data_IF_961278060038
#
_entry.id   IF_961278060038
#
_cell.length_a   1.000
_cell.length_b   1.000
_cell.length_c   1.000
_cell.angle_alpha   90.00
_cell.angle_beta   90.00
_cell.angle_gamma   90.00
#
_symmetry.space_group_name_H-M   'P 1'
#
loop_
_entity.id
_entity.type
_entity.pdbx_description
1 polymer ?
#
# COMPACT_ATOMS: atom_id res chain seq x y z
N UNK A 1 -24.69 2.23 5.06
CA UNK A 1 -23.97 1.23 5.00
C UNK A 1 -24.21 0.21 4.25
N UNK A 2 -26.02 0.15 3.67
CA UNK A 2 -26.81 -0.87 2.91
C UNK A 2 -26.21 -0.81 1.78
N UNK A 3 -25.17 0.24 0.60
CA UNK A 3 -24.58 -0.15 -0.13
C UNK A 3 -23.11 -1.37 -0.07
N UNK A 4 -22.23 -0.87 1.19
CA UNK A 4 -21.33 -1.60 1.41
C UNK A 4 -21.74 -3.24 1.51
N UNK A 5 -22.66 -3.25 2.10
CA UNK A 5 -23.61 -4.45 2.71
C UNK A 5 -23.90 -5.32 1.63
N UNK A 6 -23.92 -4.75 0.36
CA UNK A 6 -24.37 -4.99 -1.38
C UNK A 6 -23.31 -5.07 -2.05
N UNK A 7 -22.25 -4.60 -1.65
CA UNK A 7 -20.92 -5.02 -2.47
C UNK A 7 -19.94 -6.34 -2.14
N UNK A 8 -20.78 -7.61 -2.29
CA UNK A 8 -19.72 -8.70 -1.62
C UNK A 8 -20.54 -9.46 -2.76
N UNK A 9 -19.57 -10.20 -3.39
CA UNK A 9 -19.99 -10.85 -5.09
C UNK A 9 -21.14 -11.74 -4.88
N UNK A 10 -20.68 -12.93 -3.18
CA UNK A 10 -21.62 -14.10 -2.93
C UNK A 10 -22.95 -13.63 -2.15
N UNK A 11 -23.16 -12.88 -1.53
CA UNK A 11 -23.97 -12.24 -0.49
C UNK A 11 -25.00 -11.36 -1.08
N UNK A 12 -24.67 -10.63 -1.93
CA UNK A 12 -25.15 -9.32 -2.81
C UNK A 12 -26.63 -9.58 -2.89
N UNK A 13 -27.79 -8.88 -3.04
CA UNK A 13 -29.22 -8.64 -3.65
C UNK A 13 -29.16 -7.96 -4.72
N UNK A 14 -29.10 -7.13 -4.68
CA UNK A 14 -28.60 -5.39 -5.89
C UNK A 14 -29.97 -4.76 -4.90
N UNK A 15 -29.45 -3.62 -4.95
CA UNK A 15 -30.57 -2.41 -4.58
C UNK A 15 -31.50 -2.19 -5.71
N UNK A 16 -32.25 -1.13 -5.37
CA UNK A 16 -33.48 -0.26 -6.05
C UNK A 16 -33.34 1.13 -5.24
N UNK A 17 -33.08 2.20 -5.86
CA UNK A 17 -33.69 3.35 -4.84
C UNK A 17 -34.55 4.40 -5.76
N UNK A 18 -35.78 4.62 -5.34
CA UNK A 18 -36.78 5.08 -6.13
C UNK A 18 -35.97 7.14 -6.40
N UNK A 19 -35.24 7.46 -7.21
CA UNK A 19 -35.63 8.92 -7.50
C UNK A 19 -36.63 9.42 -8.74
N UNK A 20 -37.86 9.97 -7.89
CA UNK A 20 -38.71 11.44 -8.34
C UNK A 20 -39.58 10.17 -9.12
N UNK A 21 -39.23 9.73 -10.77
CA UNK A 21 -39.99 8.98 -12.11
C UNK A 21 -39.06 8.07 -12.30
N UNK A 22 -38.15 7.70 -11.53
CA UNK A 22 -36.56 6.84 -12.30
C UNK A 22 -36.27 6.36 -10.76
N UNK A 23 -35.74 5.02 -11.20
CA UNK A 23 -34.85 4.05 -10.24
C UNK A 23 -33.60 4.51 -10.34
N UNK A 24 -32.64 4.38 -9.48
CA UNK A 24 -30.87 4.16 -9.18
C UNK A 24 -31.28 2.53 -9.07
N UNK A 25 -30.53 1.64 -9.88
CA UNK A 25 -30.14 0.20 -9.57
C UNK A 25 -29.00 0.03 -10.10
N UNK A 26 -28.41 -0.52 -8.46
CA UNK A 26 -26.87 -1.03 -8.09
C UNK A 26 -27.05 -2.42 -8.41
N UNK A 27 -26.79 -2.88 -9.88
CA UNK A 27 -26.83 -4.51 -9.32
C UNK A 27 -25.55 -4.64 -8.86
N UNK A 28 -25.94 -6.66 -8.32
CA UNK A 28 -24.75 -6.98 -7.32
C UNK A 28 -23.05 -7.48 -7.88
N UNK A 29 -22.11 -6.88 -7.63
CA UNK A 29 -21.23 -7.31 -8.19
C UNK A 29 -20.78 -8.25 -8.93
N UNK A 30 -20.14 -8.57 -9.95
CA UNK A 30 -19.73 -10.03 -10.55
C UNK A 30 -19.08 -10.50 -9.66
N UNK A 31 -18.94 -11.87 -9.48
CA UNK A 31 -18.29 -13.20 -9.05
C UNK A 31 -16.92 -12.99 -9.19
N UNK A 32 -15.81 -13.02 -7.79
CA UNK A 32 -14.91 -13.23 -8.15
C UNK A 32 -13.78 -13.87 -9.08
N UNK A 33 -13.44 -13.61 -9.70
CA UNK A 33 -12.64 -14.47 -11.04
C UNK A 33 -11.72 -15.75 -10.07
N UNK A 34 -12.22 -17.19 -10.58
CA UNK A 34 -11.48 -18.11 -10.35
C UNK A 34 -9.94 -17.77 -10.84
N UNK A 35 -8.58 -18.33 -9.59
CA UNK A 35 -7.43 -18.74 -10.48
C UNK A 35 -7.19 -18.68 -11.92
N UNK A 36 -7.82 -19.88 -12.15
CA UNK A 36 -7.79 -20.54 -13.94
C UNK A 36 -8.58 -19.56 -15.12
N UNK A 37 -9.31 -18.55 -14.33
CA UNK A 37 -9.85 -17.46 -15.16
C UNK A 37 -8.80 -16.11 -15.15
N UNK A 38 -8.57 -15.99 -14.39
CA UNK A 38 -7.20 -14.91 -13.65
C UNK A 38 -6.20 -15.41 -14.95
N UNK A 39 -5.46 -16.64 -14.48
CA UNK A 39 -4.48 -16.66 -15.42
C UNK A 39 -4.78 -16.57 -16.73
N UNK A 40 -5.54 -16.90 -17.56
CA UNK A 40 -6.28 -16.97 -18.75
C UNK A 40 -6.20 -15.71 -19.27
N UNK A 41 -6.76 -14.76 -18.57
CA UNK A 41 -6.71 -12.97 -18.39
C UNK A 41 -5.21 -12.50 -18.41
N UNK A 42 -4.40 -12.83 -17.49
CA UNK A 42 -2.74 -12.15 -17.95
C UNK A 42 -2.27 -13.43 -18.78
N UNK A 43 -2.81 -14.43 -19.48
CA UNK A 43 -2.19 -15.14 -20.43
C UNK A 43 -2.54 -14.49 -21.89
N UNK A 44 -3.10 -13.70 -21.71
CA UNK A 44 -3.28 -12.98 -23.38
C UNK A 44 -2.60 -12.43 -24.01
N UNK A 45 -2.63 -12.22 -25.35
CA UNK A 45 -1.00 -11.75 -26.15
C UNK A 45 -1.07 -10.23 -26.10
N UNK A 46 -0.45 -9.30 -24.99
CA UNK A 46 -0.79 -8.02 -24.22
C UNK A 46 0.47 -7.36 -25.34
N UNK A 47 0.51 -5.75 -26.05
CA UNK A 47 1.47 -5.95 -26.52
C UNK A 47 2.81 -5.46 -26.05
N UNK A 48 2.37 -4.82 -24.26
CA UNK A 48 3.59 -4.59 -23.78
C UNK A 48 4.22 -3.54 -23.32
N UNK A 49 3.34 -3.05 -24.84
CA UNK A 49 4.45 -1.36 -25.21
C UNK A 49 3.02 -0.34 -25.38
N UNK A 50 3.39 1.45 -25.21
CA UNK A 50 2.28 1.79 -25.96
C UNK A 50 1.82 1.32 -27.26
N UNK A 51 0.55 1.67 -27.41
CA UNK A 51 -0.12 1.18 -28.67
C UNK A 51 0.41 2.37 -29.57
N UNK A 52 0.33 1.73 -30.73
CA UNK A 52 0.84 2.72 -32.15
C UNK A 52 0.40 3.74 -32.35
N UNK A 53 -0.79 4.10 -31.73
CA UNK A 53 -2.04 5.06 -31.96
C UNK A 53 -1.16 6.63 -31.16
N UNK A 54 -1.09 5.93 -30.35
CA UNK A 54 -0.47 7.12 -28.98
C UNK A 54 1.03 7.06 -29.38
N UNK A 55 2.03 6.35 -29.53
CA UNK A 55 3.18 6.57 -29.74
C UNK A 55 3.63 8.03 -30.40
N UNK A 56 2.62 8.04 -31.87
CA UNK A 56 2.73 9.06 -32.75
C UNK A 56 2.71 10.23 -32.38
N UNK A 57 2.00 10.19 -30.67
CA UNK A 57 1.80 11.66 -30.10
C UNK A 57 2.41 12.33 -29.18
N UNK A 58 3.59 11.18 -29.03
CA UNK A 58 4.68 11.05 -28.03
C UNK A 58 4.57 10.15 -26.91
N UNK A 59 5.80 10.26 -26.42
CA UNK A 59 5.97 9.40 -25.18
C UNK A 59 5.06 9.19 -24.16
N UNK A 60 4.73 8.21 -23.57
CA UNK A 60 3.97 7.96 -22.29
C UNK A 60 4.78 7.66 -20.80
N UNK A 61 5.47 8.84 -20.38
CA UNK A 61 6.54 8.52 -19.13
C UNK A 61 5.75 7.61 -18.08
N UNK A 62 4.61 7.09 -18.17
CA UNK A 62 4.16 6.33 -16.69
C UNK A 62 4.43 4.86 -17.15
N UNK A 63 5.16 4.35 -18.44
CA UNK A 63 5.40 3.28 -18.91
C UNK A 63 6.90 2.88 -18.51
N UNK A 64 7.72 4.09 -17.94
CA UNK A 64 8.51 3.56 -17.47
C UNK A 64 8.89 3.16 -16.09
N UNK A 65 7.68 3.19 -15.42
CA UNK A 65 7.63 2.52 -14.31
C UNK A 65 6.81 1.61 -14.27
N UNK A 66 5.78 1.28 -15.09
CA UNK A 66 4.40 0.31 -15.03
C UNK A 66 4.89 -0.87 -16.47
N UNK A 67 5.62 -0.76 -17.26
CA UNK A 67 5.86 -1.61 -18.41
C UNK A 67 6.55 -2.89 -17.71
N UNK A 68 7.02 -3.13 -16.92
CA UNK A 68 7.94 -4.35 -16.18
C UNK A 68 7.62 -4.74 -15.15
N UNK A 69 6.17 -4.88 -14.40
CA UNK A 69 5.51 -4.70 -13.66
C UNK A 69 4.22 -5.88 -13.43
N UNK A 70 4.69 -7.00 -12.67
CA UNK A 70 3.41 -8.03 -12.79
C UNK A 70 2.22 -8.34 -11.62
N UNK A 71 1.10 -7.98 -11.63
CA UNK A 71 0.17 -8.34 -10.55
C UNK A 71 0.01 -10.07 -10.24
N UNK A 72 0.23 -9.86 -9.07
CA UNK A 72 0.25 -10.91 -8.69
C UNK A 72 -1.31 -11.65 -8.32
N UNK A 73 -2.08 -10.81 -7.58
CA UNK A 73 -3.05 -11.00 -7.01
C UNK A 73 -4.20 -9.99 -7.37
N UNK A 74 -5.56 -10.14 -7.53
CA UNK A 74 -6.37 -8.60 -7.27
C UNK A 74 -7.03 -8.70 -5.62
N UNK A 75 -7.44 -7.59 -5.49
CA UNK A 75 -8.38 -7.81 -4.45
C UNK A 75 -7.89 -7.03 -3.09
N UNK A 76 -8.51 -6.56 -1.62
CA UNK A 76 -8.03 -5.97 -0.54
C UNK A 76 -8.97 -6.37 0.54
N UNK A 77 -8.38 -6.75 1.34
CA UNK A 77 -9.15 -7.46 2.32
C UNK A 77 -8.58 -6.10 3.57
N UNK A 78 -7.84 -5.09 3.46
CA UNK A 78 -7.46 -4.33 4.43
C UNK A 78 -8.75 -3.44 4.69
N UNK A 79 -10.09 -3.27 3.38
CA UNK A 79 -11.06 -2.29 3.86
C UNK A 79 -10.82 -0.98 4.35
N UNK A 80 -9.98 -0.17 4.02
CA UNK A 80 -9.30 1.41 4.81
C UNK A 80 -10.57 2.06 3.83
N UNK A 81 -11.04 2.64 5.30
CA UNK A 81 -12.20 3.89 5.08
C UNK A 81 -12.24 4.89 3.85
N UNK A 82 -11.15 5.19 3.32
CA UNK A 82 -10.40 6.11 2.22
C UNK A 82 -10.54 5.36 1.03
N UNK A 83 -10.08 3.59 0.79
CA UNK A 83 -9.62 3.55 -0.06
C UNK A 83 -10.71 2.90 -0.74
N UNK A 84 -11.02 2.74 -2.19
CA UNK A 84 -12.07 2.16 -2.79
C UNK A 84 -11.34 1.06 -3.62
N UNK A 85 -10.41 0.03 -3.44
CA UNK A 85 -10.18 -0.66 -3.71
C UNK A 85 -10.92 -2.18 -3.03
N UNK A 86 -11.43 -2.48 -2.00
CA UNK A 86 -12.52 -2.95 -1.67
C UNK A 86 -13.70 -2.64 -2.09
N UNK A 87 -14.15 -1.95 -2.46
CA UNK A 87 -15.24 -1.97 -3.09
C UNK A 87 -15.16 -1.84 -4.97
N UNK A 88 -14.15 -1.88 -5.43
CA UNK A 88 -14.01 -1.91 -7.33
C UNK A 88 -13.46 -3.41 -7.15
N UNK A 89 -12.63 -4.20 -6.52
CA UNK A 89 -11.94 -5.41 -6.84
C UNK A 89 -12.32 -6.15 -5.85
N UNK A 90 -13.22 -5.76 -4.89
CA UNK A 90 -13.86 -6.26 -3.78
C UNK A 90 -12.86 -6.77 -2.51
N UNK A 91 -13.67 -7.64 -1.39
CA UNK A 91 -12.59 -7.47 -0.23
C UNK A 91 -12.34 -9.40 -0.40
N UNK A 92 -12.44 -9.79 -1.53
CA UNK A 92 -11.81 -10.80 -1.60
C UNK A 92 -10.56 -10.97 -2.19
N UNK A 93 -9.09 -11.40 -1.72
CA UNK A 93 -7.98 -11.30 -2.91
C UNK A 93 -7.69 -12.82 -3.47
N UNK A 94 -8.28 -12.19 -4.67
CA UNK A 94 -7.99 -13.83 -6.17
C UNK A 94 -6.43 -13.14 -6.18
N UNK A 95 -5.75 -14.72 -6.07
CA UNK A 95 -4.51 -14.46 -6.31
C UNK A 95 -4.54 -15.61 -7.70
N UNK A 96 -3.41 -14.51 -9.10
CA UNK A 96 -2.87 -15.72 -10.06
C UNK A 96 -2.55 -17.52 -9.32
N UNK A 97 -1.99 -18.23 -10.52
CA UNK A 97 -1.01 -18.86 -10.42
C UNK A 97 0.50 -18.81 -10.41
N UNK A 98 1.08 -19.51 -9.72
CA UNK A 98 2.83 -19.27 -9.43
C UNK A 98 3.20 -19.60 -11.06
N UNK A 99 2.52 -20.70 -11.68
CA UNK A 99 2.99 -20.98 -13.11
C UNK A 99 2.52 -19.99 -14.03
N UNK A 100 1.33 -18.83 -13.71
CA UNK A 100 0.94 -17.93 -14.70
C UNK A 100 2.31 -16.95 -14.59
N UNK A 101 2.47 -16.61 -13.21
CA UNK A 101 3.57 -15.67 -13.40
C UNK A 101 4.59 -15.68 -13.37
N UNK A 102 5.26 -16.88 -12.95
CA UNK A 102 6.72 -17.14 -13.92
C UNK A 102 6.15 -17.84 -15.28
N UNK A 103 5.42 -17.73 -16.07
CA UNK A 103 5.17 -17.42 -17.88
C UNK A 103 5.26 -16.31 -18.07
N UNK A 104 4.81 -15.51 -17.82
CA UNK A 104 4.76 -14.16 -17.93
C UNK A 104 5.90 -13.62 -17.64
N UNK A 105 6.89 -13.14 -16.61
CA UNK A 105 8.08 -13.40 -15.89
C UNK A 105 9.34 -13.62 -17.83
N UNK A 106 9.17 -15.26 -17.73
CA UNK A 106 10.28 -15.31 -18.76
C UNK A 106 9.24 -14.98 -20.15
N UNK A 107 8.28 -14.61 -20.46
CA UNK A 107 7.79 -13.59 -22.01
C UNK A 107 8.20 -12.28 -21.66
N UNK A 108 8.25 -11.63 -20.73
CA UNK A 108 8.86 -10.19 -20.26
C UNK A 108 10.62 -10.58 -20.67
N UNK A 109 11.53 -11.03 -20.40
CA UNK A 109 12.48 -11.37 -20.38
C UNK A 109 12.79 -11.48 -21.72
N UNK A 110 11.91 -11.74 -22.73
CA UNK A 110 12.35 -12.01 -23.88
C UNK A 110 12.25 -10.64 -24.61
N UNK A 111 11.26 -9.52 -24.16
CA UNK A 111 11.18 -8.13 -24.53
C UNK A 111 12.46 -7.20 -24.84
N UNK A 112 12.72 -6.95 -25.96
CA UNK A 112 13.79 -5.84 -26.11
C UNK A 112 14.35 -4.98 -25.56
N UNK A 113 12.86 -4.05 -24.88
CA UNK A 113 13.22 -3.21 -24.36
C UNK A 113 13.44 -3.63 -22.60
N UNK A 114 13.57 -5.13 -22.20
CA UNK A 114 13.58 -4.84 -20.89
C UNK A 114 15.35 -5.20 -20.55
N UNK A 115 15.47 -5.02 -19.63
CA UNK A 115 16.95 -4.47 -18.88
C UNK A 115 17.30 -5.43 -17.55
N UNK A 116 16.27 -7.15 -17.55
CA UNK A 116 16.40 -7.90 -16.23
C UNK A 116 15.39 -7.06 -15.06
N UNK A 117 15.24 -5.90 -14.94
CA UNK A 117 14.52 -5.81 -13.99
C UNK A 117 13.18 -6.05 -13.84
N UNK A 118 12.35 -6.10 -13.26
CA UNK A 118 10.84 -6.27 -13.12
C UNK A 118 10.78 -5.07 -11.98
N UNK A 119 10.03 -4.17 -12.55
CA UNK A 119 9.57 -2.98 -11.70
C UNK A 119 9.07 -3.46 -9.67
N UNK A 120 8.06 -3.77 -10.61
CA UNK A 120 7.12 -4.46 -9.17
C UNK A 120 6.48 -5.45 -9.60
N UNK A 121 6.75 -6.48 -8.64
CA UNK A 121 5.76 -8.13 -8.74
C UNK A 121 5.10 -7.78 -7.00
N UNK A 122 3.45 -7.70 -7.39
CA UNK A 122 2.98 -6.89 -6.46
C UNK A 122 0.87 -7.02 -6.92
N UNK A 123 0.73 -6.20 -5.78
CA UNK A 123 -1.30 -6.29 -6.26
C UNK A 123 -1.64 -5.06 -5.10
N UNK A 124 -2.42 -4.67 -5.22
CA UNK A 124 -2.76 -3.29 -4.24
C UNK A 124 -2.07 -3.06 -2.99
N UNK A 125 -1.70 -4.52 -2.24
CA UNK A 125 -0.45 -4.56 -1.57
C UNK A 125 0.41 -5.69 -1.31
N UNK A 126 1.27 -5.62 -1.85
CA UNK A 126 2.22 -6.83 -2.55
C UNK A 126 2.10 -8.19 -1.89
N UNK A 127 1.86 -7.60 -0.28
CA UNK A 127 1.88 -8.95 0.50
C UNK A 127 1.02 -9.88 1.37
N UNK A 128 -0.03 -9.91 0.37
CA UNK A 128 -1.31 -10.22 0.25
C UNK A 128 -1.68 -11.55 -0.92
N UNK A 129 -0.81 -11.74 -1.25
CA UNK A 129 -0.54 -13.01 -2.65
C UNK A 129 -0.72 -14.27 -1.68
N UNK A 130 -1.75 -15.45 -2.24
CA UNK A 130 -2.11 -16.47 -1.77
C UNK A 130 -2.21 -16.43 -0.16
N UNK A 131 -2.77 -15.59 0.20
CA UNK A 131 -3.04 -15.54 1.49
C UNK A 131 -5.02 -15.37 1.51
N UNK A 132 -5.31 -15.85 1.84
CA UNK A 132 -7.33 -15.71 2.16
C UNK A 132 -8.09 -16.56 2.86
N UNK A 133 -9.10 -16.07 3.31
CA UNK A 133 -9.51 -17.12 4.29
C UNK A 133 -10.62 -17.95 3.71
N UNK A 134 -10.80 -19.28 4.17
CA UNK A 134 -11.19 -20.26 3.52
C UNK A 134 -13.12 -19.72 3.62
N UNK A 135 -13.08 -19.99 4.97
CA UNK A 135 -14.88 -19.59 5.27
C UNK A 135 -15.30 -18.40 4.37
N UNK A 136 -14.36 -16.88 4.07
CA UNK A 136 -14.90 -16.03 2.83
C UNK A 136 -15.12 -16.44 1.42
N UNK A 137 -14.09 -17.40 0.86
CA UNK A 137 -14.37 -18.00 -0.26
C UNK A 137 -15.58 -18.90 -0.56
N UNK A 138 -16.56 -19.52 0.76
CA UNK A 138 -17.50 -20.26 0.32
C UNK A 138 -18.87 -19.51 0.72
N UNK A 139 -18.64 -18.55 1.95
CA UNK A 139 -19.90 -17.70 2.68
C UNK A 139 -20.18 -16.21 2.16
N UNK A 140 -19.25 -15.78 1.21
CA UNK A 140 -18.56 -13.85 1.48
C UNK A 140 -18.14 -13.92 2.27
N UNK A 141 -17.70 -12.62 2.39
CA UNK A 141 -16.63 -11.59 3.41
C UNK A 141 -17.57 -11.61 4.42
N UNK A 142 -17.31 -11.72 5.99
CA UNK A 142 -18.40 -11.22 7.16
C UNK A 142 -18.42 -9.84 6.54
N UNK A 143 -19.98 -9.58 7.32
CA UNK A 143 -21.23 -8.12 7.73
C UNK A 143 -20.67 -7.46 9.08
N UNK A 144 -19.94 -8.08 9.71
CA UNK A 144 -19.74 -7.11 10.55
C UNK A 144 -18.55 -7.81 11.02
N UNK A 145 -17.96 -8.23 10.61
CA UNK A 145 -16.09 -8.28 10.85
C UNK A 145 -15.46 -7.89 9.81
N UNK A 146 -14.19 -6.65 10.03
CA UNK A 146 -13.04 -6.92 9.35
C UNK A 146 -11.54 -7.33 9.42
N UNK A 147 -11.21 -7.67 8.34
CA UNK A 147 -10.11 -9.02 8.39
C UNK A 147 -8.57 -8.15 9.21
N UNK A 148 -8.31 -7.44 9.39
CA UNK A 148 -7.11 -6.63 9.89
C UNK A 148 -7.70 -5.48 10.84
N UNK A 149 -8.53 -5.09 11.00
CA UNK A 149 -8.92 -4.14 11.90
C UNK A 149 -9.93 -4.46 12.58
N UNK A 150 -10.42 -4.02 14.12
CA UNK A 150 -9.17 -3.19 14.83
C UNK A 150 -7.98 -3.98 15.27
N UNK A 151 -8.36 -5.40 15.49
CA UNK A 151 -6.98 -6.37 15.26
C UNK A 151 -7.16 -7.46 14.14
N UNK A 152 -5.95 -8.28 13.65
CA UNK A 152 -6.13 -9.34 12.87
C UNK A 152 -6.67 -10.28 13.29
N UNK A 153 -7.71 -10.89 11.87
CA UNK A 153 -8.71 -11.90 12.31
C UNK A 153 -8.45 -13.04 12.38
N UNK A 154 -8.16 -13.70 13.57
CA UNK A 154 -7.59 -15.18 13.82
C UNK A 154 -7.98 -16.35 12.84
N UNK A 155 -8.99 -15.79 12.37
CA UNK A 155 -9.39 -16.87 10.86
C UNK A 155 -9.00 -17.00 9.57
N UNK A 156 -8.24 -15.49 9.66
CA UNK A 156 -7.35 -15.19 8.49
C UNK A 156 -5.84 -15.25 9.19
N UNK A 157 -5.79 -16.83 8.20
CA UNK A 157 -4.10 -17.23 8.33
C UNK A 157 -3.01 -16.89 7.73
N UNK A 158 -2.61 -15.68 8.17
CA UNK A 158 -1.27 -15.11 7.56
C UNK A 158 -0.31 -16.38 7.64
N UNK A 159 0.25 -16.21 6.07
CA UNK A 159 1.50 -17.21 6.02
C UNK A 159 1.86 -16.12 4.55
N UNK A 160 2.99 -15.52 5.11
CA UNK A 160 3.98 -15.55 3.49
C UNK A 160 4.85 -16.53 2.41
N UNK A 161 4.76 -17.80 3.15
CA UNK A 161 5.38 -18.75 2.57
C UNK A 161 5.51 -18.69 0.83
N UNK A 162 4.05 -18.63 0.35
CA UNK A 162 3.59 -18.80 -1.06
C UNK A 162 4.58 -17.47 -1.64
N UNK A 163 4.47 -16.29 -1.09
CA UNK A 163 5.21 -15.20 -1.49
C UNK A 163 6.57 -15.04 -1.61
N UNK A 164 7.40 -15.74 -0.73
CA UNK A 164 8.66 -15.74 -0.39
C UNK A 164 9.18 -17.17 -1.53
N UNK A 165 8.46 -18.09 -1.81
CA UNK A 165 8.63 -19.02 -2.42
C UNK A 165 8.68 -18.49 -4.23
N UNK A 166 7.63 -17.89 -4.41
CA UNK A 166 7.38 -17.08 -5.53
C UNK A 166 8.51 -16.16 -6.14
N UNK A 167 9.20 -15.40 -5.02
CA UNK A 167 9.93 -14.64 -5.15
C UNK A 167 11.62 -14.93 -5.10
N UNK A 168 11.96 -15.77 -4.68
CA UNK A 168 13.09 -16.59 -4.88
C UNK A 168 13.21 -17.35 -6.22
N UNK A 169 12.04 -17.60 -7.03
CA UNK A 169 11.92 -18.85 -8.10
C UNK A 169 12.56 -17.74 -9.43
N UNK A 170 11.63 -16.52 -8.90
CA UNK A 170 11.91 -15.76 -9.97
C UNK A 170 13.22 -14.99 -10.39
N UNK A 171 13.51 -14.88 -8.71
CA UNK A 171 15.32 -14.27 -9.24
C UNK A 171 16.09 -15.56 -9.37
N UNK A 172 15.92 -16.82 -9.55
CA UNK A 172 16.91 -17.41 -9.93
C UNK A 172 16.65 -17.89 -11.90
N UNK A 173 15.00 -17.16 -12.32
CA UNK A 173 15.09 -17.57 -14.17
C UNK A 173 16.57 -16.73 -14.66
N UNK A 174 17.01 -17.08 -15.41
CA UNK A 174 18.00 -16.75 -16.63
C UNK A 174 17.34 -15.26 -17.05
N UNK A 175 18.70 -14.12 -17.24
CA UNK A 175 17.92 -12.91 -17.66
C UNK A 175 17.45 -12.11 -16.93
N UNK A 176 16.74 -12.65 -15.73
CA UNK A 176 16.30 -11.65 -14.36
C UNK A 176 17.62 -11.44 -13.49
N UNK A 177 18.07 -10.17 -13.08
CA UNK A 177 19.06 -9.71 -12.51
C UNK A 177 18.24 -9.07 -10.69
N UNK A 178 16.96 -8.66 -11.42
CA UNK A 178 16.50 -7.89 -9.90
C UNK A 178 14.69 -7.84 -10.11
N UNK A 179 14.11 -8.12 -8.96
CA UNK A 179 12.56 -8.04 -9.01
C UNK A 179 12.40 -7.59 -7.73
N UNK A 180 11.55 -6.01 -8.22
CA UNK A 180 11.34 -5.50 -6.93
C UNK A 180 10.34 -5.42 -6.41
N UNK A 181 10.09 -5.13 -5.23
CA UNK A 181 8.23 -4.69 -4.51
C UNK A 181 8.42 -3.17 -4.36
N UNK A 182 7.55 -2.97 -5.33
CA UNK A 182 7.20 -1.66 -5.37
C UNK A 182 6.17 -1.47 -5.09
N UNK A 183 5.32 -1.92 -4.80
CA UNK A 183 3.71 -1.94 -4.17
C UNK A 183 4.04 -1.72 -2.72
N UNK A 184 3.57 -1.32 -1.90
CA UNK A 184 3.34 -0.92 -0.70
C UNK A 184 3.08 -2.71 0.30
N UNK A 185 3.80 -2.40 1.19
CA UNK A 185 3.11 -3.89 2.08
C UNK A 185 2.74 -3.72 3.80
N UNK A 186 1.77 -4.23 4.15
CA UNK A 186 1.31 -4.46 5.22
C UNK A 186 2.37 -4.96 6.39
N UNK A 187 3.13 -3.91 6.99
CA UNK A 187 3.58 -4.21 8.10
C UNK A 187 3.36 -5.33 9.33
N UNK A 188 1.88 -4.89 9.62
CA UNK A 188 1.14 -5.84 10.79
C UNK A 188 0.78 -6.87 9.93
N UNK A 189 0.71 -7.40 8.60
CA UNK A 189 0.92 -8.81 8.32
C UNK A 189 1.77 -9.84 8.58
N UNK A 190 3.68 -8.96 8.17
CA UNK A 190 4.68 -9.11 9.02
C UNK A 190 4.82 -9.71 9.97
N UNK A 191 4.63 -8.71 11.14
CA UNK A 191 4.54 -8.93 12.58
C UNK A 191 3.51 -10.16 12.93
N UNK A 192 2.29 -10.30 12.08
CA UNK A 192 1.76 -11.61 12.66
C UNK A 192 1.80 -12.97 11.93
N UNK A 193 2.47 -13.26 11.08
CA UNK A 193 3.39 -14.01 10.87
C UNK A 193 4.47 -14.82 11.38
N UNK A 194 3.91 -15.52 12.68
CA UNK A 194 5.29 -16.05 13.01
C UNK A 194 5.96 -16.83 12.80
N UNK A 195 5.29 -17.54 11.76
CA UNK A 195 6.48 -18.43 10.73
C UNK A 195 7.32 -18.20 9.72
N UNK A 196 7.06 -17.34 9.10
CA UNK A 196 7.39 -17.01 8.01
C UNK A 196 7.53 -15.40 7.39
N UNK A 197 6.67 -14.99 8.61
CA UNK A 197 7.41 -12.99 8.58
C UNK A 197 8.84 -12.78 8.64
N UNK A 198 9.23 -12.87 9.38
CA UNK A 198 10.31 -12.51 9.49
C UNK A 198 11.28 -13.17 8.04
N UNK A 199 11.52 -14.47 7.62
CA UNK A 199 11.96 -14.81 6.49
C UNK A 199 11.87 -13.92 5.44
N UNK A 200 10.53 -13.90 4.92
CA UNK A 200 9.85 -12.77 4.11
C UNK A 200 10.68 -11.89 4.03
N UNK A 201 10.61 -10.66 5.85
CA UNK A 201 11.08 -9.64 5.72
C UNK A 201 12.56 -9.24 5.35
N UNK A 202 13.43 -10.51 5.53
CA UNK A 202 14.90 -10.81 5.31
C UNK A 202 15.04 -11.08 3.37
N UNK A 203 14.29 -11.55 3.12
CA UNK A 203 14.26 -11.71 1.46
C UNK A 203 13.98 -10.43 1.00
N UNK A 204 13.26 -9.71 1.34
CA UNK A 204 12.13 -8.06 1.25
C UNK A 204 13.80 -7.19 0.63
N UNK A 205 14.40 -7.71 2.27
CA UNK A 205 15.54 -6.39 2.29
C UNK A 205 16.64 -6.95 1.64
N UNK A 206 17.53 -8.15 1.66
CA UNK A 206 18.09 -8.83 0.86
C UNK A 206 18.25 -8.87 -0.35
N UNK A 207 17.23 -8.61 -1.15
CA UNK A 207 16.76 -8.93 -2.43
C UNK A 207 15.99 -7.72 -3.51
N UNK A 208 14.95 -7.48 -2.45
CA UNK A 208 13.42 -6.81 -3.47
C UNK A 208 13.12 -5.73 -3.04
N UNK A 209 14.30 -4.88 -2.15
CA UNK A 209 13.87 -3.28 -1.95
C UNK A 209 15.10 -2.70 -2.75
N UNK A 210 14.25 -2.15 -3.65
CA UNK A 210 15.03 -0.71 -4.74
C UNK A 210 15.74 0.54 -4.13
N UNK A 211 16.14 0.35 -2.93
CA UNK A 211 15.87 1.40 -1.86
C UNK A 211 15.18 1.93 -0.80
N UNK A 212 14.18 1.85 -1.40
CA UNK A 212 13.40 2.15 -0.69
C UNK A 212 11.72 1.60 -0.77
N UNK A 213 11.49 1.04 0.78
CA UNK A 213 10.26 0.19 1.10
C UNK A 213 9.06 0.66 1.70
N UNK A 214 8.20 0.45 0.75
CA UNK A 214 7.15 1.42 0.63
C UNK A 214 5.98 0.71 2.00
N UNK A 215 5.88 1.68 3.25
CA UNK A 215 4.54 1.33 4.24
C UNK A 215 3.50 2.53 3.86
N UNK A 216 2.38 2.01 4.17
CA UNK A 216 1.13 2.97 4.59
C UNK A 216 0.46 2.90 5.86
N UNK A 217 1.47 3.90 6.78
CA UNK A 217 0.53 4.24 8.20
C UNK A 217 -0.94 4.93 8.05
N UNK A 218 -0.78 5.81 7.13
CA UNK A 218 -1.39 6.90 6.46
C UNK A 218 -1.53 8.23 7.71
N UNK A 219 -1.73 7.82 8.86
CA UNK A 219 -1.49 8.98 10.29
C UNK A 219 -0.78 8.32 11.67
N UNK A 220 -1.08 9.39 12.53
CA UNK A 220 -0.69 8.89 14.11
C UNK A 220 -1.49 9.22 14.74
N UNK A 221 -2.41 10.40 14.85
CA UNK A 221 -3.36 9.94 16.10
C UNK A 221 -4.67 8.85 16.14
N UNK A 222 -4.33 8.34 17.34
CA UNK A 222 -5.39 6.88 17.28
C UNK A 222 -6.96 7.02 17.09
N UNK A 223 -7.46 8.08 17.07
CA UNK A 223 -9.29 8.55 16.86
C UNK A 223 -8.75 8.88 15.11
N UNK A 224 -8.01 8.95 14.70
CA UNK A 224 -7.81 9.13 13.22
C UNK A 224 -8.05 8.19 12.07
N UNK A 225 -6.60 7.15 12.87
CA UNK A 225 -6.60 5.86 12.60
C UNK A 225 -7.67 5.17 12.82
N UNK A 226 -8.47 5.13 13.84
CA UNK A 226 -9.54 4.39 13.90
C UNK A 226 -10.36 4.61 12.91
N UNK A 227 -10.94 5.73 12.23
CA UNK A 227 -11.98 6.44 11.44
C UNK A 227 -11.20 5.91 10.03
N UNK A 228 -9.97 5.58 9.74
CA UNK A 228 -9.52 5.16 9.02
C UNK A 228 -9.01 4.06 8.47
N UNK A 229 -9.63 3.22 9.71
CA UNK A 229 -9.83 1.86 9.90
C UNK A 229 -8.36 0.96 9.80
N UNK A 230 -7.34 1.85 10.42
CA UNK A 230 -5.78 1.54 10.56
C UNK A 230 -5.35 0.81 12.13
N UNK A 231 -4.38 -0.14 11.59
CA UNK A 231 -3.97 -0.01 13.19
C UNK A 231 -3.16 0.85 13.78
N UNK A 232 -2.92 0.91 15.37
CA UNK A 232 -1.85 2.04 16.06
C UNK A 232 -0.50 1.74 15.71
N UNK A 233 0.37 2.51 15.81
CA UNK A 233 1.31 2.58 15.46
C UNK A 233 2.47 1.84 15.69
N UNK A 234 2.28 1.31 16.73
CA UNK A 234 3.24 0.48 17.99
C UNK A 234 3.50 -0.66 16.49
N UNK A 235 2.51 -1.29 15.79
CA UNK A 235 2.86 -2.09 14.82
C UNK A 235 3.79 -1.44 14.35
N UNK A 236 3.98 -0.33 13.34
CA UNK A 236 4.83 0.60 12.88
C UNK A 236 6.18 0.56 13.48
N UNK A 237 6.36 0.73 14.50
CA UNK A 237 7.58 1.59 15.08
C UNK A 237 8.79 -0.48 15.08
N UNK A 238 7.50 -0.94 15.78
CA UNK A 238 7.89 -2.83 15.89
C UNK A 238 8.75 -2.61 13.97
N UNK A 239 7.83 -2.91 13.58
CA UNK A 239 8.05 -3.44 11.99
C UNK A 239 9.62 -2.35 11.42
N UNK A 240 9.67 -0.98 11.83
CA UNK A 240 10.82 0.06 11.39
C UNK A 240 11.94 -0.60 12.46
N UNK A 241 12.08 -1.00 13.41
CA UNK A 241 13.12 -1.61 14.05
C UNK A 241 13.41 -2.75 13.43
N UNK A 242 13.01 -3.15 13.07
CA UNK A 242 12.52 -4.78 12.30
C UNK A 242 13.74 -4.57 10.99
N UNK A 243 12.94 -3.83 10.07
CA UNK A 243 13.33 -3.33 8.59
C UNK A 243 14.66 -2.64 9.35
N UNK A 244 15.18 -1.88 9.88
CA UNK A 244 16.50 -0.78 10.40
C UNK A 244 17.94 -2.10 10.51
N UNK A 245 17.35 -2.85 11.69
CA UNK A 245 18.44 -3.65 12.03
C UNK A 245 18.71 -4.52 10.46
N UNK A 246 17.90 -5.68 10.01
CA UNK A 246 17.98 -6.21 8.79
C UNK A 246 19.13 -5.62 7.70
N UNK A 247 18.50 -4.09 7.74
CA UNK A 247 18.94 -3.57 6.63
C UNK A 247 20.52 -2.72 6.69
N UNK A 248 20.84 -2.70 8.14
CA UNK A 248 22.06 -2.59 8.56
C UNK A 248 22.91 -3.90 8.78
N UNK A 249 22.45 -5.20 9.06
CA UNK A 249 23.21 -6.69 8.88
C UNK A 249 23.20 -6.97 7.23
N UNK A 250 22.42 -6.44 6.46
CA UNK A 250 22.79 -6.69 5.28
C UNK A 250 23.86 -5.78 4.22
N UNK A 251 23.84 -4.96 4.71
CA UNK A 251 25.44 -3.43 4.52
C UNK A 251 24.68 -2.62 3.42
N UNK A 252 23.24 -2.64 2.98
CA UNK A 252 22.49 -1.67 2.40
C UNK A 252 22.01 -0.52 2.74
N UNK A 253 22.46 0.98 1.63
CA UNK A 253 21.56 2.13 2.11
C UNK A 253 20.09 2.34 1.79
N UNK A 254 19.31 1.48 3.04
CA UNK A 254 17.59 1.40 2.28
C UNK A 254 17.06 2.19 3.20
N UNK A 255 15.83 2.65 2.71
CA UNK A 255 14.93 3.46 3.98
C UNK A 255 13.47 3.03 3.90
N UNK A 256 12.62 3.25 4.51
CA UNK A 256 11.08 3.30 4.56
C UNK A 256 10.55 4.70 4.28
N UNK A 257 9.66 4.80 3.30
CA UNK A 257 8.87 5.46 2.33
C UNK A 257 7.48 5.55 2.69
N UNK A 258 7.01 6.28 3.81
CA UNK A 258 5.42 6.05 4.76
C UNK A 258 4.62 7.33 3.67
N UNK A 259 3.48 6.30 3.27
CA UNK A 259 2.43 7.06 2.73
C UNK A 259 1.89 7.87 3.69
N UNK A 260 0.94 9.16 3.87
CA UNK A 260 0.84 9.96 4.80
C UNK A 260 -0.63 10.64 3.99
N UNK A 261 -1.05 11.09 4.83
CA UNK A 261 -2.72 11.71 4.32
C UNK A 261 -2.97 12.76 5.06
N UNK A 262 -2.81 14.11 4.89
CA UNK A 262 -3.42 15.13 5.55
C UNK A 262 -4.74 15.54 5.21
N UNK A 263 -5.14 16.58 6.39
CA UNK A 263 -6.42 16.84 6.16
C UNK A 263 -7.83 15.81 5.68
N UNK A 264 -7.42 14.85 6.34
CA UNK A 264 -8.50 13.40 6.49
C UNK A 264 -9.78 13.49 7.51
N UNK A 265 -11.22 13.18 7.01
CA UNK A 265 -12.00 13.66 8.06
C UNK A 265 -12.04 13.70 9.55
N UNK A 266 -11.74 14.43 10.35
CA UNK A 266 -11.84 14.33 11.84
C UNK A 266 -10.09 14.46 12.20
N UNK A 267 -9.32 14.97 11.19
CA UNK A 267 -7.83 15.50 11.27
C UNK A 267 -7.91 16.87 11.43
N UNK A 268 -7.77 17.59 12.58
CA UNK A 268 -7.49 19.34 12.79
C UNK A 268 -6.21 19.47 12.51
N UNK A 269 -5.80 20.54 12.89
CA UNK A 269 -4.55 21.37 13.12
C UNK A 269 -3.29 20.59 13.97
N UNK A 270 -4.73 19.60 15.09
CA UNK A 270 -4.26 19.17 16.37
C UNK A 270 -3.42 17.83 16.07
N UNK A 271 -4.63 16.77 15.21
CA UNK A 271 -4.11 15.91 14.78
C UNK A 271 -3.14 15.85 13.58
N UNK A 272 -2.48 16.82 13.30
CA UNK A 272 -1.43 17.51 11.85
C UNK A 272 -0.35 17.44 12.78
N UNK A 273 -0.33 18.22 13.85
CA UNK A 273 0.99 18.44 14.77
C UNK A 273 1.15 17.34 15.47
N UNK A 274 -0.18 16.30 16.20
CA UNK A 274 0.77 14.91 16.42
C UNK A 274 1.42 14.30 15.14
N UNK A 275 0.92 14.15 14.09
CA UNK A 275 1.60 13.75 12.96
C UNK A 275 2.91 13.90 12.49
N UNK A 276 3.06 15.56 12.49
CA UNK A 276 4.50 16.10 12.37
C UNK A 276 5.23 15.73 13.68
N UNK A 277 4.94 15.85 14.71
CA UNK A 277 5.65 15.40 16.06
C UNK A 277 5.91 13.61 16.01
N UNK A 278 4.82 12.64 15.53
CA UNK A 278 5.42 10.96 15.32
C UNK A 278 6.28 10.87 14.37
N UNK A 279 6.33 11.67 13.13
CA UNK A 279 7.41 11.64 12.31
C UNK A 279 8.46 12.46 12.22
N UNK A 280 8.57 13.44 12.83
CA UNK A 280 9.67 13.71 13.21
C UNK A 280 10.73 13.19 14.54
N UNK A 281 9.99 12.84 15.46
CA UNK A 281 10.23 12.47 16.72
C UNK A 281 10.52 10.65 16.31
N UNK A 282 9.69 10.03 15.93
CA UNK A 282 9.77 8.59 15.77
C UNK A 282 9.68 7.71 14.68
N UNK A 283 9.96 8.49 13.73
CA UNK A 283 10.67 8.10 11.98
C UNK A 283 11.62 8.84 11.64
N UNK A 284 12.30 9.56 12.51
CA UNK A 284 13.42 10.99 11.92
C UNK A 284 13.50 11.09 10.20
N UNK A 285 12.20 11.60 9.92
CA UNK A 285 12.32 12.20 8.16
C UNK A 285 11.60 13.73 8.24
N UNK A 286 11.47 13.87 7.45
CA UNK A 286 10.94 15.02 6.95
C UNK A 286 9.89 14.52 5.52
N UNK A 287 8.53 14.18 5.55
CA UNK A 287 8.28 13.23 4.68
C UNK A 287 8.12 14.40 2.94
N UNK A 288 8.59 14.16 1.54
CA UNK A 288 8.63 15.15 0.72
C UNK A 288 6.89 14.52 0.34
N UNK A 289 6.34 13.35 0.82
CA UNK A 289 5.02 12.86 0.04
C UNK A 289 4.14 13.22 0.70
N UNK A 290 3.33 13.77 1.03
CA UNK A 290 2.22 13.98 1.57
C UNK A 290 0.91 14.01 0.74
N UNK A 291 -0.08 13.36 1.06
CA UNK A 291 -0.98 13.37 -0.35
C UNK A 291 -2.20 14.52 0.68
N UNK A 292 -2.78 14.95 0.08
CA UNK A 292 -3.79 15.70 0.95
C UNK A 292 -5.43 14.83 0.35
N UNK A 293 -5.89 14.37 1.19
CA UNK A 293 -7.21 13.69 1.37
C UNK A 293 -8.01 14.08 0.18
N UNK A 294 -8.60 13.59 -0.63
CA UNK A 294 -9.13 13.65 -1.44
C UNK A 294 -10.61 12.61 -1.84
N UNK A 295 -11.35 13.39 -1.77
CA UNK A 295 -12.79 12.12 -1.25
C UNK A 295 -13.08 11.20 -2.21
N UNK A 296 -12.91 9.90 -2.39
CA UNK A 296 -13.46 8.80 -3.31
C UNK A 296 -14.43 8.27 -3.61
N UNK A 297 -15.34 8.44 -4.33
CA UNK A 297 -16.39 7.83 -4.27
C UNK A 297 -16.55 6.67 -3.77
N UNK A 298 -18.05 6.55 -3.14
CA UNK A 298 -18.25 5.48 -3.08
C UNK A 298 -17.77 4.55 -1.35
N UNK A 299 -16.75 5.55 -0.83
CA UNK A 299 -15.72 5.20 0.71
C UNK A 299 -16.61 5.82 2.03
N UNK A 300 -16.42 5.49 2.81
CA UNK A 300 -17.26 5.46 4.13
C UNK A 300 -16.29 6.69 4.07
N UNK A 301 -14.87 7.20 3.94
CA UNK A 301 -14.07 8.72 4.03
C UNK A 301 -14.77 9.56 3.62
N UNK A 302 -15.66 9.34 2.27
CA UNK A 302 -16.30 9.67 1.68
C UNK A 302 -17.71 10.89 1.98
N UNK A 303 -18.05 9.69 2.68
CA UNK A 303 -19.19 9.65 3.72
C UNK A 303 -18.83 10.94 4.82
N UNK A 304 -18.44 10.40 5.64
CA UNK A 304 -17.65 11.50 6.65
C UNK A 304 -17.45 12.89 5.97
N UNK A 305 -16.82 12.87 4.59
CA UNK A 305 -16.14 14.50 4.20
C UNK A 305 -17.48 15.26 3.71
N UNK A 306 -18.56 14.21 3.12
CA UNK A 306 -19.62 15.54 2.99
C UNK A 306 -20.47 15.44 4.19
N UNK A 307 -20.89 14.22 4.76
CA UNK A 307 -21.93 14.57 6.12
C UNK A 307 -21.53 15.57 7.43
N UNK A 308 -20.12 15.62 7.58
CA UNK A 308 -19.66 15.89 8.93
C UNK A 308 -19.33 15.00 10.26
N UNK A 309 -19.87 13.70 9.67
CA UNK A 309 -20.38 12.45 10.97
C UNK A 309 -19.51 11.37 10.75
N UNK A 310 -19.14 10.83 11.59
CA UNK A 310 -19.12 9.68 11.84
C UNK A 310 -19.83 8.23 11.35
N UNK A 311 -19.99 7.59 10.33
CA UNK A 311 -20.75 7.19 9.64
C UNK A 311 -21.24 5.47 10.74
N UNK A 312 -20.77 5.41 11.82
CA UNK A 312 -20.70 4.05 12.54
C UNK A 312 -21.25 4.38 14.20
N UNK A 313 -20.68 6.12 14.22
CA UNK A 313 -21.56 6.90 15.87
C UNK A 313 -22.34 7.42 15.23
N UNK A 314 -22.72 8.30 14.64
CA UNK A 314 -23.25 9.47 14.00
C UNK A 314 -23.26 10.54 14.94
N UNK A 315 -21.62 10.73 14.99
CA UNK A 315 -20.98 11.82 16.14
C UNK A 315 -20.75 12.91 14.95
N UNK A 316 -20.89 14.12 15.19
CA UNK A 316 -20.40 15.26 14.46
C UNK A 316 -18.67 15.24 14.73
N UNK A 317 -17.67 15.22 13.15
CA UNK A 317 -16.85 15.22 13.46
C UNK A 317 -16.01 16.50 12.39
N UNK A 318 -15.00 16.81 12.80
CA UNK A 318 -14.10 17.95 11.84
C UNK A 318 -13.71 17.55 10.55
N UNK A 319 -14.48 18.24 9.23
CA UNK A 319 -14.22 18.10 8.19
C UNK A 319 -13.16 19.68 7.61
N UNK A 320 -12.14 19.36 7.07
CA UNK A 320 -11.82 20.21 6.62
C UNK A 320 -11.81 20.80 5.27
N UNK A 321 -12.70 21.63 4.89
CA UNK A 321 -12.93 21.65 3.41
C UNK A 321 -12.46 23.01 2.59
N UNK A 322 -11.77 23.79 3.32
CA UNK A 322 -10.97 24.74 2.50
C UNK A 322 -9.83 24.56 2.09
N UNK A 323 -9.39 24.48 0.50
CA UNK A 323 -8.43 23.79 0.16
C UNK A 323 -7.36 24.35 0.48
N UNK A 324 -6.97 25.89 1.01
CA UNK A 324 -6.21 26.41 1.31
C UNK A 324 -5.61 25.85 2.84
N UNK A 325 -6.74 25.80 3.43
CA UNK A 325 -6.46 25.24 4.99
C UNK A 325 -6.06 23.85 5.09
N UNK A 326 -6.43 23.04 3.59
CA UNK A 326 -6.25 21.44 3.27
C UNK A 326 -4.68 21.76 3.15
N UNK A 327 -3.79 22.94 2.36
CA UNK A 327 -2.69 22.49 2.07
C UNK A 327 -2.23 23.47 2.83
N UNK A 328 -2.57 24.09 3.90
CA UNK A 328 -1.54 24.48 5.55
C UNK A 328 -1.19 22.96 5.91
N UNK A 329 -2.12 22.52 5.99
CA UNK A 329 -2.17 21.10 6.97
C UNK A 329 -1.24 20.10 6.37
N UNK A 330 -0.99 20.00 4.96
CA UNK A 330 -0.54 19.42 4.79
C UNK A 330 1.20 19.69 4.67
N UNK A 331 1.73 21.03 4.32
CA UNK A 331 2.98 21.70 4.61
C UNK A 331 3.04 21.72 6.08
N UNK A 332 1.91 22.03 6.66
CA UNK A 332 2.65 21.39 8.55
C UNK A 332 3.41 20.29 9.08
N UNK A 333 3.49 19.44 7.67
CA UNK A 333 4.25 18.19 7.65
C UNK A 333 5.66 18.51 6.76
N UNK A 334 4.86 18.48 5.97
CA UNK A 334 6.54 18.41 4.97
C UNK A 334 7.64 19.43 4.83
N UNK A 335 7.48 20.90 5.89
CA UNK A 335 8.75 21.27 5.65
C UNK A 335 8.90 21.58 7.55
N UNK A 336 10.74 21.93 7.00
CA UNK A 336 11.83 21.61 8.28
C UNK A 336 10.95 22.71 9.59
N UNK A 337 11.09 22.51 10.49
CA UNK A 337 11.09 23.38 12.03
C UNK A 337 11.91 24.07 11.67
N UNK A 338 11.70 25.37 12.35
CA UNK A 338 12.95 26.52 12.00
C UNK A 338 13.88 25.95 13.13
N UNK A 339 13.48 25.42 14.45
CA UNK A 339 14.81 24.73 15.07
C UNK A 339 15.45 23.56 14.65
N UNK A 340 15.42 22.84 13.28
CA UNK A 340 15.77 22.47 12.66
C UNK A 340 16.80 22.52 11.88
N UNK A 341 16.79 24.08 11.44
CA UNK A 341 17.79 24.84 10.73
C UNK A 341 18.98 25.37 10.99
N UNK A 342 18.78 25.22 12.84
CA UNK A 342 20.24 26.11 13.62
C UNK A 342 20.98 24.88 14.26
N UNK A 343 20.62 23.72 14.20
CA UNK A 343 21.60 22.46 14.98
C UNK A 343 22.30 21.89 14.09
N UNK A 344 23.00 22.19 13.06
CA UNK A 344 24.43 21.44 12.53
C UNK A 344 25.23 22.25 13.23
N UNK A 345 25.82 22.84 14.56
CA UNK A 345 27.03 23.14 14.66
C UNK A 345 27.69 21.47 15.04
N UNK A 346 28.76 21.17 14.73
CA UNK A 346 29.27 20.29 14.86
C UNK A 346 29.29 19.56 16.63
N UNK A 347 29.09 18.54 16.95
CA UNK A 347 29.44 18.40 18.21
C UNK A 347 30.88 17.03 18.14
N UNK A 348 31.65 17.27 18.45
CA UNK A 348 32.93 16.39 18.27
C UNK A 348 32.58 15.28 18.66
N UNK A 349 33.36 14.13 18.20
CA UNK A 349 32.70 12.31 18.33
C UNK A 349 33.44 12.43 19.59
N UNK A 350 32.18 11.83 20.46
CA UNK A 350 32.75 10.46 21.59
C UNK A 350 32.08 9.54 21.03
N UNK A 351 32.80 8.75 21.55
CA UNK A 351 32.09 7.23 21.13
C UNK A 351 30.98 6.83 20.99
N UNK A 352 30.85 6.93 19.89
CA UNK A 352 29.52 6.43 19.56
C UNK A 352 29.87 5.17 18.36
N UNK A 353 29.77 3.80 17.75
CA UNK A 353 29.90 3.17 16.39
C UNK A 353 28.54 4.03 15.52
N UNK A 354 29.63 4.17 14.19
CA UNK A 354 29.37 5.36 13.08
C UNK A 354 27.92 4.59 12.80
N UNK A 355 27.04 5.38 12.51
CA UNK A 355 26.03 6.03 11.34
C UNK A 355 24.51 5.37 11.15
N UNK A 356 24.00 5.90 11.54
CA UNK A 356 22.56 5.94 11.26
C UNK A 356 22.37 7.75 10.56
N UNK A 357 22.43 7.76 9.34
CA UNK A 357 22.22 9.27 8.70
C UNK A 357 23.22 10.29 8.71
N UNK A 358 24.40 10.41 8.24
CA UNK A 358 25.34 11.50 8.04
C UNK A 358 26.83 10.93 7.19
N UNK A 359 26.95 9.75 6.08
CA UNK A 359 28.05 10.48 5.40
C UNK A 359 27.96 10.94 4.41
N UNK A 360 29.08 11.80 4.23
CA UNK A 360 29.35 13.09 3.14
C UNK A 360 29.46 12.12 1.74
N UNK A 361 28.68 12.99 0.83
CA UNK A 361 28.85 12.94 -0.56
C UNK A 361 30.43 12.39 -0.92
N UNK A 362 31.02 11.55 -1.61
CA UNK A 362 32.07 11.21 -1.67
C UNK A 362 31.55 11.69 -3.42
N UNK A 363 32.59 13.06 -3.49
CA UNK A 363 32.31 13.30 -5.05
C UNK A 363 32.35 12.37 -6.28
N UNK A 364 31.67 11.81 -6.87
CA UNK A 364 32.41 10.99 -8.16
C UNK A 364 32.92 12.14 -9.04
N UNK A 365 34.65 11.72 -9.09
CA UNK A 365 35.37 12.57 -10.45
C UNK A 365 34.93 12.12 -11.06
N UNK A 366 34.68 12.82 -12.37
CA UNK A 366 34.35 12.42 -13.65
C UNK A 366 35.43 11.82 -14.36
N UNK A 367 35.50 10.52 -15.32
CA UNK A 367 36.35 10.21 -16.22
C UNK A 367 35.00 9.72 -17.23
#
# INVERSE_FOLDING_TARGET
HLFYQNNDPITAKGLAQQKGDRFLVQNPPALTLTQPQLDKIYALTYERDQHPYYEKQGTVKALETIRFSIPTHRGCYGECNFCAIAVHEGRTVASRSENSILAEVKAISRHPKFKGIINDLGGPTANMYAIECAKKLHNGACVDKRCLFPDICPVLKIDHSSQLDLLTKIRLIPGINKVFVGSGIRYDMVLADKQNGLAYLKEIVAHHTSGQLKVAPEHAAPHVLKMMGKPSVGSLLKFKKMFENLTYAVGKDQYLTYYLIAAYPGSSDREMKQLKDFVTNKLHLTPEQVQVFTPTPSTYASVMYYTEKDPFTSETIFVEKNITQKVAQKEMIAKPTASSAQKTQAVKPSNLPHGYANKPRLQRKSR
#
